data_IF_024338505460
#
_entry.id   IF_024338505460
#
_cell.length_a   1.000
_cell.length_b   1.000
_cell.length_c   1.000
_cell.angle_alpha   90.00
_cell.angle_beta   90.00
_cell.angle_gamma   90.00
#
_symmetry.space_group_name_H-M   'P 1'
#
loop_
_entity.id
_entity.type
_entity.pdbx_description
1 polymer ?
#
# COMPACT_ATOMS: atom_id res chain seq x y z
N UNK A 1 14.03 1.60 -19.82
CA UNK A 1 13.81 2.97 -19.92
C UNK A 1 11.83 2.83 -20.67
N UNK A 2 11.14 4.04 -19.50
CA UNK A 2 9.62 3.36 -20.04
C UNK A 2 10.02 4.99 -21.29
N UNK A 3 9.28 4.87 -22.34
CA UNK A 3 8.95 5.74 -23.32
C UNK A 3 8.12 6.90 -23.23
N UNK A 4 7.15 6.65 -21.84
CA UNK A 4 5.47 7.45 -21.57
C UNK A 4 5.89 7.87 -20.15
N UNK A 5 6.83 8.04 -19.70
CA UNK A 5 7.12 8.37 -18.37
C UNK A 5 6.36 9.32 -17.75
N UNK A 6 6.15 10.26 -18.93
CA UNK A 6 5.07 11.60 -18.50
C UNK A 6 3.78 11.01 -17.89
N UNK A 7 2.56 9.92 -18.50
CA UNK A 7 1.88 9.44 -18.83
C UNK A 7 1.77 8.78 -16.78
N UNK A 8 2.57 8.27 -16.24
CA UNK A 8 2.75 7.65 -15.16
C UNK A 8 3.24 8.22 -13.87
N UNK A 9 3.71 10.04 -14.28
CA UNK A 9 3.80 10.88 -12.83
C UNK A 9 3.05 10.26 -11.74
N UNK A 10 1.31 10.10 -11.55
CA UNK A 10 0.60 9.84 -11.22
C UNK A 10 1.06 8.35 -10.43
N UNK A 11 1.28 7.23 -11.25
CA UNK A 11 1.61 5.94 -10.87
C UNK A 11 2.67 5.93 -9.78
N UNK A 12 3.75 6.55 -10.15
CA UNK A 12 5.23 6.96 -9.77
C UNK A 12 4.77 7.54 -8.06
N UNK A 13 3.97 8.65 -8.35
CA UNK A 13 3.79 9.29 -7.08
C UNK A 13 3.43 8.18 -5.64
N UNK A 14 2.25 7.95 -6.46
CA UNK A 14 1.30 6.73 -5.83
C UNK A 14 2.05 5.44 -5.17
N UNK A 15 3.01 5.15 -5.81
CA UNK A 15 4.02 3.78 -5.37
C UNK A 15 4.97 4.55 -4.13
N UNK A 16 5.35 6.08 -4.39
CA UNK A 16 6.26 6.34 -2.77
C UNK A 16 5.41 6.49 -1.82
N UNK A 17 4.14 6.93 -1.95
CA UNK A 17 3.08 7.45 -1.06
C UNK A 17 3.33 5.98 -0.11
N UNK A 18 2.50 5.16 -0.92
CA UNK A 18 2.34 3.82 -0.83
C UNK A 18 3.75 2.94 0.17
N UNK A 19 4.68 3.18 -0.46
CA UNK A 19 6.14 2.89 0.18
C UNK A 19 6.60 3.34 1.71
N UNK A 20 6.56 4.43 1.31
CA UNK A 20 6.58 5.15 3.09
C UNK A 20 5.02 4.95 3.63
N UNK A 21 3.74 4.55 3.71
CA UNK A 21 3.11 4.20 4.69
C UNK A 21 3.06 3.07 4.90
N UNK A 22 3.59 2.17 4.24
CA UNK A 22 3.80 0.62 4.23
C UNK A 22 4.89 0.91 5.20
N UNK A 23 5.75 0.87 5.11
CA UNK A 23 7.09 1.15 5.49
C UNK A 23 7.44 1.90 7.62
N UNK A 24 5.80 3.04 7.73
CA UNK A 24 5.81 3.37 8.88
C UNK A 24 5.07 2.32 9.03
N UNK A 25 4.15 1.83 8.91
CA UNK A 25 2.89 0.67 9.28
C UNK A 25 3.47 -0.70 9.67
N UNK A 26 4.53 -1.04 9.08
CA UNK A 26 5.15 -2.24 9.36
C UNK A 26 6.28 -1.86 10.93
N UNK A 27 6.74 -0.93 10.80
CA UNK A 27 7.55 -0.02 11.68
C UNK A 27 6.98 -0.02 12.72
N UNK A 28 5.41 0.08 13.09
CA UNK A 28 4.92 0.63 14.46
C UNK A 28 4.17 -1.22 14.49
N UNK A 29 3.81 -1.87 13.91
CA UNK A 29 3.13 -3.28 13.77
C UNK A 29 4.19 -4.02 14.31
N UNK A 30 5.33 -3.56 14.51
CA UNK A 30 6.70 -4.72 15.14
C UNK A 30 6.83 -4.10 16.27
N UNK A 31 6.47 -3.63 17.11
CA UNK A 31 6.36 -2.75 18.72
C UNK A 31 4.96 -3.21 19.18
N UNK A 32 5.79 -4.81 19.57
CA UNK A 32 4.41 -5.22 21.02
C UNK A 32 4.31 -4.63 22.35
N UNK A 33 5.71 -3.80 22.77
CA UNK A 33 5.30 -3.67 24.06
C UNK A 33 4.61 -2.13 24.07
N UNK A 34 3.85 -1.88 25.20
CA UNK A 34 3.08 -0.42 25.89
C UNK A 34 2.11 -0.26 23.98
N UNK A 35 1.43 -1.25 23.53
CA UNK A 35 0.72 -1.71 22.10
C UNK A 35 -0.36 -0.46 22.86
N UNK A 36 -0.54 0.52 21.64
CA UNK A 36 -1.84 1.72 21.08
C UNK A 36 -2.38 1.05 20.49
N UNK A 37 -3.69 0.35 20.79
CA UNK A 37 -4.54 -0.17 19.57
C UNK A 37 -5.12 1.36 18.86
N UNK A 38 -5.53 2.16 18.92
CA UNK A 38 -6.30 3.01 18.47
C UNK A 38 -5.16 3.59 17.75
N UNK A 39 -3.62 4.10 17.70
CA UNK A 39 -2.55 4.60 17.04
C UNK A 39 -2.29 3.39 15.88
N UNK A 40 -2.16 2.06 15.99
CA UNK A 40 -2.19 1.13 14.90
C UNK A 40 -3.41 1.09 14.30
N UNK A 41 -4.39 1.11 15.21
CA UNK A 41 -5.72 1.10 13.55
C UNK A 41 -5.75 2.15 12.22
N UNK A 42 -5.29 3.54 13.13
CA UNK A 42 -5.22 4.39 12.25
C UNK A 42 -4.13 4.39 11.23
N UNK A 43 -3.45 3.77 11.83
CA UNK A 43 -1.96 3.37 11.06
C UNK A 43 -2.62 2.52 9.71
N UNK A 44 -3.26 1.30 9.93
CA UNK A 44 -3.82 0.16 9.34
C UNK A 44 -4.71 0.73 8.29
N UNK A 45 -5.37 1.77 8.77
CA UNK A 45 -6.47 2.09 7.64
C UNK A 45 -5.90 3.26 6.57
N UNK A 46 -4.76 3.83 7.12
CA UNK A 46 -3.95 4.70 6.02
C UNK A 46 -3.59 3.98 5.21
N UNK A 47 -2.80 2.57 5.82
CA UNK A 47 -1.71 1.75 4.81
C UNK A 47 -2.75 0.82 3.82
N UNK A 48 -3.97 0.49 4.31
CA UNK A 48 -5.04 -0.16 3.50
C UNK A 48 -5.21 0.73 2.02
N UNK A 49 -5.41 2.01 2.50
CA UNK A 49 -6.35 3.71 1.69
C UNK A 49 -5.14 3.43 0.89
N UNK A 50 -4.06 3.62 1.17
CA UNK A 50 -2.66 3.76 0.32
C UNK A 50 -2.79 2.74 -0.55
N UNK A 51 -2.77 1.34 0.11
CA UNK A 51 -2.43 0.24 -0.96
C UNK A 51 -3.98 0.38 -1.72
N UNK A 52 -5.07 0.25 -1.47
CA UNK A 52 -5.76 0.43 -2.34
C UNK A 52 -5.35 1.36 -3.77
N UNK A 53 -5.12 2.47 -3.51
CA UNK A 53 -5.11 3.45 -4.72
C UNK A 53 -4.18 3.48 -5.44
N UNK A 54 -2.74 2.62 -4.69
CA UNK A 54 -1.33 2.32 -5.25
C UNK A 54 -2.25 1.43 -6.18
N UNK A 55 -2.53 0.26 -6.03
CA UNK A 55 -2.99 -1.12 -6.77
C UNK A 55 -3.66 -0.58 -7.62
N UNK A 56 -5.10 0.27 -7.68
CA UNK A 56 -5.60 0.40 -8.83
C UNK A 56 -4.97 1.58 -9.40
N UNK A 57 -4.00 2.37 -9.16
CA UNK A 57 -3.36 2.67 -10.50
C UNK A 57 -2.31 2.12 -11.18
N UNK A 58 -1.49 1.24 -10.73
CA UNK A 58 -0.63 0.44 -11.32
C UNK A 58 -1.62 -1.02 -12.08
N UNK A 59 -2.76 -1.33 -11.78
CA UNK A 59 -3.34 -2.16 -12.80
C UNK A 59 -3.72 -1.71 -13.81
N UNK A 60 -3.92 -0.29 -14.28
CA UNK A 60 -4.73 0.42 -15.29
C UNK A 60 -2.92 0.18 -16.10
N UNK A 61 -1.91 -0.08 -15.72
CA UNK A 61 -0.60 0.10 -16.46
C UNK A 61 0.05 -1.51 -16.68
N UNK A 62 -0.91 -2.35 -15.97
CA UNK A 62 -0.34 -3.94 -16.06
C UNK A 62 -0.06 -4.33 -17.46
N UNK A 63 -1.31 -4.39 -18.85
CA UNK A 63 -0.88 -4.94 -19.57
C UNK A 63 0.27 -4.61 -20.32
N UNK A 64 0.88 -2.96 -20.25
CA UNK A 64 2.02 -2.23 -20.73
C UNK A 64 3.30 -2.75 -20.55
N UNK A 65 3.23 -2.98 -18.50
CA UNK A 65 4.45 -3.09 -17.74
C UNK A 65 4.57 -4.04 -17.10
N UNK A 66 4.98 -5.22 -16.96
CA UNK A 66 4.98 -6.02 -15.86
C UNK A 66 5.47 -5.76 -14.57
N UNK A 67 6.13 -4.16 -14.51
CA UNK A 67 6.90 -4.05 -12.98
C UNK A 67 4.97 -3.26 -12.00
N UNK A 68 4.19 -2.88 -13.23
CA UNK A 68 3.15 -2.53 -12.58
C UNK A 68 2.22 -3.03 -12.31
N UNK A 69 1.81 -4.60 -12.65
CA UNK A 69 1.02 -5.82 -12.09
C UNK A 69 1.95 -6.47 -11.28
N UNK A 70 3.06 -6.68 -10.87
CA UNK A 70 3.78 -6.93 -9.78
C UNK A 70 3.24 -5.99 -8.81
N UNK A 71 3.86 -5.36 -8.92
CA UNK A 71 2.78 -3.67 -7.86
C UNK A 71 1.60 -4.04 -7.49
N UNK A 72 0.62 -3.81 -8.53
CA UNK A 72 -0.86 -4.03 -8.02
C UNK A 72 -1.09 -5.58 -7.33
N UNK A 73 -0.75 -6.81 -7.25
CA UNK A 73 -0.66 -7.70 -7.03
C UNK A 73 -0.15 -7.68 -5.51
N UNK A 74 1.08 -6.76 -5.23
CA UNK A 74 1.45 -6.89 -3.98
C UNK A 74 0.80 -5.81 -3.21
N UNK A 75 0.05 -4.71 -3.95
CA UNK A 75 -0.70 -3.60 -3.47
C UNK A 75 -2.17 -4.49 -2.61
N UNK A 76 -2.49 -5.68 -3.43
CA UNK A 76 -3.58 -5.98 -2.76
C UNK A 76 -3.53 -7.29 -2.14
N UNK A 77 -2.70 -7.85 -2.03
CA UNK A 77 -2.29 -8.14 -0.86
C UNK A 77 -1.99 -7.77 0.55
N UNK A 78 -1.43 -6.44 0.56
CA UNK A 78 -1.04 -5.80 1.86
C UNK A 78 -2.41 -4.85 2.23
N UNK A 79 -3.27 -4.50 0.88
CA UNK A 79 -4.69 -3.84 1.63
C UNK A 79 -5.38 -5.26 1.68
N UNK A 80 -5.72 -6.39 2.00
CA UNK A 80 -6.62 -7.86 1.80
C UNK A 80 -5.91 -7.84 3.79
N UNK A 81 -4.07 -8.14 3.73
CA UNK A 81 -3.71 -8.28 4.93
C UNK A 81 -3.76 -6.73 6.48
N UNK A 82 -4.23 -5.66 5.83
CA UNK A 82 -4.82 -4.73 6.72
C UNK A 82 -6.03 -4.76 7.30
N UNK A 83 -7.01 -5.44 5.74
CA UNK A 83 -8.22 -5.83 6.20
C UNK A 83 -8.53 -6.82 7.23
N UNK A 84 -7.89 -7.36 7.25
CA UNK A 84 -7.98 -8.94 8.40
C UNK A 84 -7.92 -8.66 9.68
N UNK A 85 -6.60 -7.65 9.76
CA UNK A 85 -5.41 -6.97 11.04
C UNK A 85 -6.66 -6.25 11.54
N UNK A 86 -7.68 -5.67 10.83
CA UNK A 86 -8.80 -4.39 10.76
C UNK A 86 -9.48 -4.83 12.15
N UNK A 87 -9.85 -6.27 11.28
CA UNK A 87 -10.79 -7.25 11.82
C UNK A 87 -11.00 -7.97 12.94
N UNK A 88 -9.59 -7.85 13.72
CA UNK A 88 -9.75 -8.66 14.64
C UNK A 88 -9.68 -7.84 16.07
N UNK A 89 -9.27 -6.51 15.77
CA UNK A 89 -8.69 -5.53 16.65
C UNK A 89 -10.22 -5.19 16.89
N UNK A 90 -11.32 -5.56 17.20
CA UNK A 90 -12.65 -5.61 17.65
C UNK A 90 -12.75 -5.52 19.29
#
# INVERSE_FOLDING_TARGET
SEELVSEMTKCVRLDSDCADICTATSRVLSRQHEYDAKVTRSLLEACRQACKSCGHECELHAEMHEHCRLCAEACRRCEQACDELLATMT
#
